data_IF_110369124286
#
_entry.id   IF_110369124286
#
_cell.length_a   1.000
_cell.length_b   1.000
_cell.length_c   1.000
_cell.angle_alpha   90.00
_cell.angle_beta   90.00
_cell.angle_gamma   90.00
#
_symmetry.space_group_name_H-M   'P 1'
#
loop_
_entity.id
_entity.type
_entity.pdbx_description
1 polymer ?
#
# COMPACT_ATOMS: atom_id res chain seq x y z
N UNK A 1 -25.70 46.50 -1.55
CA UNK A 1 -24.81 46.80 -2.95
C UNK A 1 -24.37 44.94 -3.21
N UNK A 2 -25.22 43.85 -3.48
CA UNK A 2 -24.74 42.89 -3.95
C UNK A 2 -25.26 42.62 -5.57
N UNK A 3 -25.10 43.19 -6.54
CA UNK A 3 -25.79 42.61 -7.86
C UNK A 3 -25.57 41.32 -8.05
N UNK A 4 -26.88 40.11 -8.46
CA UNK A 4 -26.28 39.24 -8.62
C UNK A 4 -26.81 38.99 -10.42
N UNK A 5 -25.31 38.66 -10.87
CA UNK A 5 -24.72 39.12 -12.09
C UNK A 5 -26.12 37.96 -12.80
N UNK A 6 -26.44 37.55 -13.48
CA UNK A 6 -27.24 36.29 -13.90
C UNK A 6 -25.83 35.68 -15.00
N UNK A 7 -24.91 36.50 -15.86
CA UNK A 7 -23.66 36.54 -16.45
C UNK A 7 -22.70 35.61 -15.64
N UNK A 8 -22.40 36.20 -14.33
CA UNK A 8 -21.53 35.86 -13.45
C UNK A 8 -21.70 34.67 -13.21
N UNK A 9 -22.62 34.09 -12.76
CA UNK A 9 -22.96 32.65 -12.58
C UNK A 9 -23.08 31.81 -13.30
N UNK A 10 -23.33 32.29 -15.06
CA UNK A 10 -22.92 31.61 -16.18
C UNK A 10 -21.55 31.24 -16.78
N UNK A 11 -20.21 31.99 -16.27
CA UNK A 11 -19.31 32.32 -16.72
C UNK A 11 -18.35 31.17 -15.23
N UNK A 12 -19.14 31.03 -14.00
CA UNK A 12 -18.54 30.29 -13.07
C UNK A 12 -18.58 28.45 -13.55
N UNK A 13 -19.92 28.69 -14.08
CA UNK A 13 -20.44 27.13 -14.38
C UNK A 13 -19.31 26.87 -15.34
N UNK A 14 -19.53 27.82 -16.46
CA UNK A 14 -18.57 26.93 -17.38
C UNK A 14 -17.17 27.34 -17.28
N UNK A 15 -16.35 27.99 -16.37
CA UNK A 15 -15.38 27.86 -16.13
C UNK A 15 -14.84 26.38 -14.82
N UNK A 16 -15.80 25.77 -13.82
CA UNK A 16 -16.27 25.03 -13.24
C UNK A 16 -15.97 23.83 -14.34
N UNK A 17 -16.98 23.43 -14.99
CA UNK A 17 -17.31 22.46 -16.11
C UNK A 17 -16.02 22.08 -17.04
N UNK A 18 -15.35 23.52 -17.96
CA UNK A 18 -13.79 23.38 -18.49
C UNK A 18 -12.95 22.94 -17.68
N UNK A 19 -12.93 23.34 -16.49
CA UNK A 19 -11.69 22.84 -15.16
C UNK A 19 -11.93 21.54 -14.89
N UNK A 20 -13.27 20.38 -14.70
CA UNK A 20 -13.31 18.95 -14.57
C UNK A 20 -13.10 18.66 -15.96
N UNK A 21 -13.75 19.09 -16.89
CA UNK A 21 -13.09 18.37 -18.50
C UNK A 21 -11.44 18.52 -18.73
N UNK A 22 -10.92 19.43 -18.27
CA UNK A 22 -9.34 19.68 -18.45
C UNK A 22 -8.61 18.61 -16.80
N UNK A 23 -8.83 18.46 -15.97
CA UNK A 23 -8.50 17.87 -14.86
C UNK A 23 -8.80 16.39 -15.31
N UNK A 24 -10.20 15.95 -15.80
CA UNK A 24 -10.75 14.97 -15.67
C UNK A 24 -10.09 14.16 -17.13
N UNK A 25 -9.40 14.77 -17.74
CA UNK A 25 -8.78 14.43 -18.98
C UNK A 25 -7.11 14.42 -19.10
N UNK A 26 -6.75 15.38 -18.59
CA UNK A 26 -5.05 15.66 -18.49
C UNK A 26 -4.67 14.77 -17.16
N UNK A 27 -5.36 14.96 -15.93
CA UNK A 27 -4.58 13.66 -14.70
C UNK A 27 -4.83 12.59 -15.41
N UNK A 28 -5.49 11.49 -15.66
CA UNK A 28 -5.63 10.41 -16.26
C UNK A 28 -5.00 9.92 -17.32
N UNK A 29 -4.66 10.92 -18.60
CA UNK A 29 -3.96 10.55 -19.77
C UNK A 29 -1.80 10.68 -19.29
N UNK A 30 -1.86 11.81 -18.00
CA UNK A 30 -0.85 12.42 -17.28
C UNK A 30 -0.24 10.77 -16.35
N UNK A 31 -1.26 10.00 -15.94
CA UNK A 31 -1.05 9.06 -15.49
C UNK A 31 -0.70 7.66 -16.29
N UNK A 32 -1.58 7.43 -17.13
CA UNK A 32 -1.27 6.73 -18.10
C UNK A 32 -0.07 6.58 -18.84
N UNK A 33 0.51 8.14 -19.41
CA UNK A 33 2.04 8.11 -20.03
C UNK A 33 2.90 7.81 -18.94
N UNK A 34 2.74 7.57 -17.25
CA UNK A 34 3.72 8.02 -16.23
C UNK A 34 4.52 6.07 -16.35
N UNK A 35 3.39 5.09 -16.78
CA UNK A 35 3.60 3.79 -16.78
C UNK A 35 5.14 3.59 -18.30
N UNK A 36 4.75 4.53 -18.98
CA UNK A 36 5.94 4.49 -20.00
C UNK A 36 7.33 5.35 -19.76
N UNK A 37 7.26 5.97 -18.81
CA UNK A 37 8.27 6.50 -18.64
C UNK A 37 9.25 6.88 -17.24
N UNK A 38 8.61 6.44 -15.83
CA UNK A 38 9.20 6.15 -14.85
C UNK A 38 8.72 5.57 -13.86
N UNK A 39 9.67 4.82 -13.05
CA UNK A 39 10.14 4.42 -11.96
C UNK A 39 9.52 4.96 -11.11
N UNK A 40 8.69 5.93 -10.95
CA UNK A 40 8.44 6.52 -9.43
C UNK A 40 6.90 6.67 -9.29
N UNK A 41 6.26 5.63 -8.87
CA UNK A 41 5.17 5.40 -8.19
C UNK A 41 5.67 5.66 -6.13
N UNK A 42 5.02 6.55 -5.18
CA UNK A 42 5.21 6.75 -4.58
C UNK A 42 4.72 5.26 -3.27
N UNK A 43 5.59 4.20 -3.42
CA UNK A 43 5.19 3.03 -2.96
C UNK A 43 6.50 3.58 -1.97
N UNK A 44 5.91 3.65 -0.35
CA UNK A 44 6.91 4.14 0.69
C UNK A 44 7.97 3.82 0.26
N UNK A 45 9.33 4.51 0.47
CA UNK A 45 10.04 4.31 -0.08
C UNK A 45 10.93 3.65 1.08
N UNK A 46 11.28 2.15 0.21
CA UNK A 46 12.26 1.45 1.20
C UNK A 46 13.41 1.64 -0.39
N UNK A 47 14.65 2.04 -0.21
CA UNK A 47 15.46 1.65 -1.29
C UNK A 47 16.24 0.41 -1.49
N UNK A 48 16.01 -0.05 -1.93
CA UNK A 48 17.32 -1.31 -2.30
C UNK A 48 16.06 -2.69 -1.90
N UNK A 49 15.15 -2.71 -2.23
CA UNK A 49 14.14 -4.19 -2.00
C UNK A 49 14.80 -4.89 -3.53
N UNK A 50 15.08 -6.57 -3.01
CA UNK A 50 15.12 -7.92 -3.81
C UNK A 50 13.80 -7.55 -5.20
N UNK A 51 13.98 -8.89 -5.66
CA UNK A 51 12.28 -8.81 -6.47
C UNK A 51 11.61 -9.35 -5.85
N UNK A 52 12.19 -10.63 -4.85
CA UNK A 52 11.23 -11.61 -4.15
C UNK A 52 10.26 -10.12 -2.59
N UNK A 53 11.08 -9.47 -2.16
CA UNK A 53 10.62 -8.41 -1.38
C UNK A 53 9.82 -7.47 -2.22
N UNK A 54 10.01 -6.78 -3.43
CA UNK A 54 9.18 -5.99 -4.01
C UNK A 54 7.30 -7.14 -4.65
N UNK A 55 7.55 -8.25 -4.94
CA UNK A 55 6.65 -8.88 -4.86
C UNK A 55 5.66 -9.43 -3.54
N UNK A 56 6.42 -9.29 -2.76
CA UNK A 56 6.12 -9.34 -1.24
C UNK A 56 5.32 -8.00 -0.84
N UNK A 57 6.06 -7.05 -1.21
CA UNK A 57 5.14 -5.83 -1.43
C UNK A 57 3.95 -5.47 -2.17
N UNK A 58 3.59 -5.82 -2.87
CA UNK A 58 2.54 -5.78 -3.45
C UNK A 58 1.54 -7.26 -3.07
N UNK A 59 2.43 -8.29 -2.87
CA UNK A 59 1.11 -9.24 -2.27
C UNK A 59 0.88 -8.23 -0.93
N UNK A 60 1.68 -7.82 0.08
CA UNK A 60 1.34 -7.33 1.29
C UNK A 60 -0.07 -6.52 1.05
N UNK A 61 0.06 -5.12 0.09
CA UNK A 61 -0.93 -4.50 -0.45
C UNK A 61 -2.39 -4.95 -0.57
N UNK A 62 -2.16 -6.43 -1.05
CA UNK A 62 -3.75 -7.23 -1.80
C UNK A 62 -4.38 -7.36 0.27
N UNK A 63 -3.73 -7.97 0.77
CA UNK A 63 -4.19 -8.77 1.53
C UNK A 63 -3.86 -8.25 2.89
N UNK A 64 -3.12 -7.62 3.20
CA UNK A 64 -2.57 -7.61 4.48
C UNK A 64 -2.59 -6.20 4.97
N UNK A 65 -2.79 -5.86 3.96
CA UNK A 65 -3.19 -3.82 4.19
C UNK A 65 -4.15 -3.60 4.89
N UNK A 66 -5.34 -4.19 4.87
CA UNK A 66 -6.49 -4.15 4.91
C UNK A 66 -6.80 -4.62 6.56
N UNK A 67 -5.96 -5.25 7.51
CA UNK A 67 -5.50 -5.30 8.85
C UNK A 67 -4.53 -4.40 9.64
N UNK A 68 -3.44 -4.74 8.71
CA UNK A 68 -1.84 -4.14 9.59
C UNK A 68 -1.66 -2.92 9.02
N UNK A 69 -0.95 -1.56 10.30
CA UNK A 69 -0.39 -0.88 9.48
C UNK A 69 1.12 -1.26 8.86
N UNK A 70 1.91 -0.62 8.07
CA UNK A 70 3.06 -0.90 7.80
C UNK A 70 3.23 0.62 7.04
N UNK A 71 4.57 1.35 7.28
CA UNK A 71 4.95 2.64 6.85
C UNK A 71 5.39 1.94 5.31
N UNK A 72 6.02 0.96 5.41
CA UNK A 72 6.84 0.69 3.95
C UNK A 72 6.09 0.00 2.80
N UNK A 73 4.74 -0.13 3.23
CA UNK A 73 3.49 -0.41 2.09
C UNK A 73 2.51 0.72 2.26
N UNK A 74 2.67 2.02 2.38
CA UNK A 74 1.48 2.83 2.81
C UNK A 74 0.19 2.25 3.37
N UNK A 75 0.58 1.27 4.62
CA UNK A 75 -1.19 1.10 4.81
C UNK A 75 -1.17 1.46 6.36
N UNK A 76 -2.24 1.58 6.71
CA UNK A 76 -2.95 2.55 7.68
C UNK A 76 -4.14 1.49 8.35
N UNK A 77 -4.14 0.77 9.47
CA UNK A 77 -5.17 0.09 9.83
C UNK A 77 -5.45 -0.16 11.26
N UNK A 78 -6.26 -0.72 12.25
CA UNK A 78 -6.65 -0.65 13.32
C UNK A 78 -7.11 -1.95 13.87
N UNK A 79 -6.94 -2.70 12.54
CA UNK A 79 -7.49 -4.58 13.11
C UNK A 79 -6.81 -5.06 13.77
N UNK A 80 -5.30 -5.37 12.91
CA UNK A 80 -4.20 -6.28 13.30
C UNK A 80 -3.38 -5.26 14.26
N UNK A 81 -2.46 -5.60 14.93
CA UNK A 81 -1.23 -4.86 15.15
C UNK A 81 -0.78 -3.91 14.18
N UNK A 82 0.01 -2.81 14.77
CA UNK A 82 1.09 -1.75 13.87
C UNK A 82 2.13 -2.96 13.80
N UNK A 83 2.84 -3.04 13.01
CA UNK A 83 3.95 -3.80 12.61
C UNK A 83 5.16 -3.16 12.17
N UNK A 84 5.16 -1.74 12.14
CA UNK A 84 6.02 -0.82 12.52
C UNK A 84 6.35 -0.95 13.64
N UNK A 85 5.60 -0.98 14.59
CA UNK A 85 5.80 -1.24 16.46
C UNK A 85 6.28 -2.32 16.63
N UNK A 86 5.31 -3.55 16.07
CA UNK A 86 5.53 -4.78 16.19
C UNK A 86 7.11 -5.66 15.97
N UNK A 87 7.32 -4.83 15.04
CA UNK A 87 8.45 -5.42 14.32
C UNK A 87 9.13 -6.74 14.20
N UNK A 88 8.44 -7.78 13.55
CA UNK A 88 8.49 -9.36 13.70
C UNK A 88 9.60 -9.37 12.42
N UNK A 89 10.23 -10.48 12.72
CA UNK A 89 11.39 -11.12 11.98
C UNK A 89 10.22 -12.11 10.90
N UNK A 90 10.43 -12.42 10.10
CA UNK A 90 10.42 -13.38 9.11
C UNK A 90 9.64 -14.30 9.42
N UNK A 91 10.68 -15.31 10.12
CA UNK A 91 10.13 -16.37 10.85
C UNK A 91 8.96 -16.44 11.04
N UNK A 92 8.63 -15.05 12.04
CA UNK A 92 7.23 -14.90 12.93
C UNK A 92 6.23 -14.37 12.03
N UNK A 93 6.95 -13.81 10.91
CA UNK A 93 5.88 -13.20 10.21
C UNK A 93 5.00 -14.66 9.05
N UNK A 94 6.37 -15.06 8.95
CA UNK A 94 5.66 -16.58 7.94
C UNK A 94 5.08 -17.63 8.91
N UNK A 95 5.19 -17.64 9.88
CA UNK A 95 4.12 -18.38 11.12
C UNK A 95 2.95 -17.89 11.10
N UNK A 96 3.13 -16.79 10.90
CA UNK A 96 1.62 -15.79 11.50
C UNK A 96 0.66 -16.14 9.91
N UNK A 97 1.22 -15.92 9.05
CA UNK A 97 0.72 -16.16 7.18
C UNK A 97 0.20 -17.69 7.30
N UNK A 98 1.10 -18.86 7.74
CA UNK A 98 0.56 -19.73 7.53
C UNK A 98 -0.27 -20.50 8.49
N UNK A 99 -0.30 -20.15 9.95
CA UNK A 99 -0.91 -20.38 11.18
C UNK A 99 -1.99 -19.96 11.45
N UNK A 100 -1.98 -18.32 11.04
CA UNK A 100 -3.05 -17.47 11.53
C UNK A 100 -2.52 -17.16 13.11
N UNK A 101 -3.65 -16.71 13.26
CA UNK A 101 -3.66 -16.11 15.04
C UNK A 101 -5.06 -16.48 15.86
N UNK A 102 -6.03 -16.84 14.89
CA UNK A 102 -7.62 -17.47 15.24
C UNK A 102 -7.35 -18.24 17.14
N UNK A 103 -6.35 -18.93 17.44
CA UNK A 103 -6.45 -19.59 18.57
C UNK A 103 -5.92 -19.25 19.70
N UNK A 104 -6.55 -17.80 19.95
CA UNK A 104 -6.19 -17.32 21.18
C UNK A 104 -4.90 -15.88 20.88
N UNK A 105 -4.25 -15.83 20.21
CA UNK A 105 -3.55 -14.58 19.92
C UNK A 105 -4.21 -13.58 18.99
N UNK A 106 -5.22 -13.88 18.35
CA UNK A 106 -5.29 -12.73 17.93
C UNK A 106 -7.24 -13.17 16.89
N UNK A 107 -7.24 -12.63 15.44
CA UNK A 107 -8.65 -13.13 14.75
C UNK A 107 -7.87 -12.98 13.52
N UNK A 108 -6.65 -13.33 13.10
CA UNK A 108 -5.47 -13.21 11.72
C UNK A 108 -5.55 -14.63 11.40
N UNK A 109 -6.85 -15.06 10.46
CA UNK A 109 -6.63 -16.47 9.48
C UNK A 109 -5.70 -17.02 8.71
N UNK A 110 -5.50 -18.03 8.67
CA UNK A 110 -4.47 -18.76 8.43
C UNK A 110 -4.41 -18.88 6.67
N UNK A 111 -3.39 -18.89 6.46
CA UNK A 111 -2.82 -19.84 5.06
C UNK A 111 -3.91 -18.67 3.96
N UNK A 112 -3.14 -17.44 4.60
CA UNK A 112 -3.40 -15.89 3.84
C UNK A 112 -2.25 -16.17 2.57
N UNK A 113 -1.15 -16.41 2.78
CA UNK A 113 -0.36 -17.00 1.40
C UNK A 113 -0.03 -18.47 1.38
N UNK A 114 0.78 -19.23 0.58
CA UNK A 114 1.53 -20.32 0.73
C UNK A 114 2.74 -20.16 -0.16
N UNK A 115 3.70 -21.00 0.55
CA UNK A 115 4.72 -21.17 -1.15
C UNK A 115 5.65 -19.65 -0.87
N UNK A 116 6.46 -19.63 -2.21
CA UNK A 116 6.81 -18.36 -2.17
C UNK A 116 6.04 -17.33 -2.18
N UNK A 117 5.16 -17.10 -2.27
CA UNK A 117 4.25 -15.92 -1.96
C UNK A 117 4.31 -15.56 -0.52
N UNK A 118 4.11 -16.46 0.24
CA UNK A 118 4.52 -16.13 1.65
C UNK A 118 5.67 -15.62 2.20
N UNK A 119 6.62 -16.18 1.97
CA UNK A 119 8.37 -16.19 1.83
C UNK A 119 8.65 -14.84 1.69
N UNK A 120 8.17 -14.25 0.29
CA UNK A 120 8.32 -12.77 -0.20
C UNK A 120 7.76 -11.98 0.75
N UNK A 121 6.61 -12.16 1.35
CA UNK A 121 5.54 -10.90 1.72
C UNK A 121 6.78 -11.26 3.62
N UNK A 122 7.18 -12.56 3.96
CA UNK A 122 7.96 -12.32 4.77
C UNK A 122 9.13 -11.63 5.31
N UNK A 123 9.79 -12.00 4.21
CA UNK A 123 10.67 -11.10 3.84
C UNK A 123 10.85 -9.49 3.42
N UNK A 124 9.77 -9.33 2.86
CA UNK A 124 9.45 -7.88 2.58
C UNK A 124 9.11 -7.08 4.48
N UNK A 125 8.15 -7.78 4.65
CA UNK A 125 7.41 -7.16 6.30
C UNK A 125 9.09 -7.05 7.18
N UNK A 126 9.82 -8.41 7.32
CA UNK A 126 11.13 -8.08 8.15
C UNK A 126 11.91 -7.01 7.27
N UNK A 127 11.96 -6.98 6.15
CA UNK A 127 13.16 -6.20 5.82
C UNK A 127 12.58 -4.33 5.94
N UNK A 128 10.75 -4.51 5.96
CA UNK A 128 10.01 -3.11 6.10
C UNK A 128 10.89 -2.32 7.69
N UNK A 129 10.65 -3.29 8.70
CA UNK A 129 11.06 -3.08 9.84
C UNK A 129 12.49 -3.07 10.49
N UNK A 130 13.21 -3.33 9.61
CA UNK A 130 14.52 -3.57 10.28
C UNK A 130 14.96 -4.59 10.76
N UNK A 131 14.15 -5.54 10.74
CA UNK A 131 14.58 -7.24 11.26
C UNK A 131 15.38 -7.87 10.60
N UNK A 132 16.48 -8.32 11.38
CA UNK A 132 17.31 -9.05 10.71
C UNK A 132 16.82 -10.08 9.68
N UNK A 133 17.33 -10.54 7.90
CA UNK A 133 17.02 -11.64 7.59
C UNK A 133 17.25 -13.30 8.51
N UNK A 134 16.61 -14.10 9.12
CA UNK A 134 16.96 -15.38 9.64
C UNK A 134 18.60 -15.92 8.91
N UNK A 135 19.22 -16.40 10.08
CA UNK A 135 20.92 -16.68 9.35
C UNK A 135 19.76 -18.21 8.87
N UNK A 136 21.02 -18.39 7.74
CA UNK A 136 20.37 -19.69 7.09
C UNK A 136 20.82 -20.56 7.64
N UNK A 137 20.13 -22.35 7.68
CA UNK A 137 20.64 -23.08 7.41
C UNK A 137 20.26 -23.65 6.02
#
# INVERSE_FOLDING_TARGET
>A
MHSDSRGSRRTILLLFFLSIVVLGGLVPAWVISSEANNKDIPSAQISGLTDEEKRGQELFGKRCSLCHTLKAANAVAKVGPNLDTLAPNEEFTLDAILKGRSNGNGQMPAELYTGQDAEDVAKFVAKSVGAAPPSGG
#
